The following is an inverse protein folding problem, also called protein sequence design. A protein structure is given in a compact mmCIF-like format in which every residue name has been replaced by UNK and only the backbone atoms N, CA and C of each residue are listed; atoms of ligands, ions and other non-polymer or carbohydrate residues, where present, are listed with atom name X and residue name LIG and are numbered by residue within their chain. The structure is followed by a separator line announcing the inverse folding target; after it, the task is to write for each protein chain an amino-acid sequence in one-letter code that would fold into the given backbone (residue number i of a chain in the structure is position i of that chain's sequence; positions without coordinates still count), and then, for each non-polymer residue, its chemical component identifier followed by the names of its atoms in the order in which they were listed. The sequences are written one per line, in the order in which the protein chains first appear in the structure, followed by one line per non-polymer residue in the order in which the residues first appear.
data_IF_906989961828
#
_entry.id   IF_906989961828
#
_cell.length_a   1.000
_cell.length_b   1.000
_cell.length_c   1.000
_cell.angle_alpha   90.00
_cell.angle_beta   90.00
_cell.angle_gamma   90.00
#
_symmetry.space_group_name_H-M   'P 1'
#
loop_
_entity.id
_entity.type
_entity.pdbx_description
1 polymer ?
#
# COMPACT_ATOMS: atom_id res chain seq x y z
N UNK A 1 -18.18 -38.59 55.10
CA UNK A 1 -18.31 -37.05 55.26
C UNK A 1 -16.70 -36.57 55.92
N UNK A 2 -15.89 -35.50 55.15
CA UNK A 2 -16.52 -34.56 54.61
C UNK A 2 -15.63 -34.28 53.71
N UNK A 3 -16.12 -33.83 52.48
CA UNK A 3 -15.63 -33.06 51.41
C UNK A 3 -14.93 -31.60 51.66
N UNK A 4 -13.96 -31.28 51.37
CA UNK A 4 -13.50 -30.02 50.97
C UNK A 4 -12.23 -29.30 49.68
N UNK A 5 -12.35 -29.62 48.78
CA UNK A 5 -11.45 -28.61 47.92
C UNK A 5 -10.61 -27.42 48.43
N UNK A 6 -9.69 -27.14 48.40
CA UNK A 6 -8.80 -26.01 47.65
C UNK A 6 -7.43 -26.23 47.00
N UNK A 7 -7.15 -26.40 45.93
CA UNK A 7 -6.65 -25.79 44.57
C UNK A 7 -5.14 -24.80 44.95
N UNK A 8 -4.43 -26.00 44.06
CA UNK A 8 -3.17 -25.00 43.38
C UNK A 8 -2.58 -25.75 42.43
N UNK A 9 -3.09 -25.36 40.89
CA UNK A 9 -2.97 -25.60 40.08
C UNK A 9 -1.63 -25.38 39.60
N UNK A 10 -0.80 -25.93 39.48
CA UNK A 10 0.80 -25.27 39.09
C UNK A 10 1.12 -26.33 37.61
N UNK A 11 1.03 -24.93 36.78
CA UNK A 11 2.45 -25.02 35.32
C UNK A 11 1.99 -25.81 34.39
N UNK A 12 0.85 -24.94 33.53
CA UNK A 12 1.30 -25.58 32.25
C UNK A 12 2.25 -24.51 31.57
N UNK A 13 3.57 -24.66 31.14
CA UNK A 13 4.73 -24.22 30.42
C UNK A 13 4.96 -25.41 29.32
N UNK A 14 4.18 -24.89 28.02
CA UNK A 14 4.99 -25.42 26.95
C UNK A 14 4.27 -23.90 25.83
N UNK A 15 5.52 -22.69 26.40
CA UNK A 15 6.00 -22.06 25.96
C UNK A 15 5.64 -22.05 23.88
N UNK A 16 4.74 -21.13 23.66
CA UNK A 16 4.32 -21.72 21.91
C UNK A 16 5.52 -20.62 21.50
N UNK A 17 6.32 -20.74 21.45
CA UNK A 17 7.61 -19.95 20.82
C UNK A 17 7.59 -19.32 19.11
N UNK A 18 5.69 -18.60 19.22
CA UNK A 18 5.67 -18.15 17.60
C UNK A 18 6.91 -17.16 17.26
N UNK A 19 6.94 -17.51 16.24
CA UNK A 19 8.17 -16.68 15.40
C UNK A 19 7.48 -15.60 15.08
N UNK A 20 7.79 -14.46 14.39
CA UNK A 20 7.56 -13.30 13.92
C UNK A 20 6.13 -13.84 13.02
N UNK A 21 4.91 -13.29 12.95
CA UNK A 21 3.76 -13.71 12.45
C UNK A 21 4.14 -13.37 10.94
N UNK A 22 4.37 -13.97 9.99
CA UNK A 22 4.25 -13.66 8.67
C UNK A 22 3.30 -12.83 7.72
N UNK A 23 3.49 -11.41 7.41
CA UNK A 23 2.24 -10.56 7.40
C UNK A 23 1.05 -10.84 6.35
N UNK A 24 1.51 -11.76 5.48
CA UNK A 24 0.47 -12.34 4.58
C UNK A 24 -0.64 -13.10 5.20
N UNK A 25 -0.22 -13.93 6.00
CA UNK A 25 -0.87 -14.54 7.30
C UNK A 25 -1.81 -13.64 7.82
N UNK A 26 -1.22 -12.75 8.80
CA UNK A 26 -1.28 -11.44 9.61
C UNK A 26 -2.69 -10.71 8.29
N UNK A 27 -2.78 -10.13 7.66
CA UNK A 27 -3.78 -9.48 6.63
C UNK A 27 -4.42 -10.75 6.34
N UNK A 28 -6.14 -9.95 6.67
CA UNK A 28 -6.98 -11.45 6.07
C UNK A 28 -7.53 -11.09 4.67
N UNK A 29 -7.05 -10.02 4.18
CA UNK A 29 -8.05 -9.17 2.17
C UNK A 29 -6.79 -9.13 1.71
N UNK A 30 -6.74 -9.22 0.37
CA UNK A 30 -6.40 -9.38 -0.57
C UNK A 30 -5.68 -7.82 -0.74
N UNK A 31 -6.60 -6.80 -0.71
CA UNK A 31 -6.93 -5.06 -0.61
C UNK A 31 -5.56 -4.25 0.67
N UNK A 32 -5.97 -5.67 1.95
CA UNK A 32 -4.68 -5.30 3.03
C UNK A 32 -3.25 -5.25 2.92
N UNK A 33 -3.17 -6.60 1.87
CA UNK A 33 -2.20 -7.25 1.28
C UNK A 33 -1.16 -6.13 0.22
N UNK A 34 -2.33 -6.07 -0.60
CA UNK A 34 -1.48 -5.00 -1.53
C UNK A 34 -1.29 -3.80 -1.24
N UNK A 35 -1.89 -3.15 0.23
CA UNK A 35 -1.81 -2.20 0.39
C UNK A 35 -0.29 -2.37 1.15
N UNK A 36 0.08 -3.42 1.87
CA UNK A 36 0.92 -3.55 2.76
C UNK A 36 2.38 -3.59 1.56
N UNK A 37 2.10 -3.98 0.65
CA UNK A 37 3.38 -4.10 -0.60
C UNK A 37 3.76 -3.15 -1.12
N UNK A 38 2.48 -2.43 -1.67
CA UNK A 38 2.45 -0.59 -2.18
C UNK A 38 3.54 0.21 -0.73
N UNK A 39 3.05 -0.06 0.79
CA UNK A 39 3.73 0.89 1.86
C UNK A 39 5.02 0.30 2.11
N UNK A 40 5.45 -0.92 1.91
CA UNK A 40 7.20 -1.24 2.39
C UNK A 40 7.66 -1.49 1.08
N UNK A 41 6.98 -1.02 -0.32
CA UNK A 41 7.85 -0.90 -1.90
C UNK A 41 8.36 -2.62 -2.04
N UNK A 42 7.80 -3.70 -1.28
CA UNK A 42 8.36 -5.13 -1.72
C UNK A 42 7.82 -5.54 -2.86
N UNK A 43 8.94 -5.97 -3.86
CA UNK A 43 8.63 -6.50 -5.19
C UNK A 43 7.95 -5.39 -5.96
N UNK A 44 8.64 -4.08 -5.63
CA UNK A 44 8.29 -3.19 -6.99
C UNK A 44 9.15 -2.92 -8.03
N UNK A 45 8.14 -3.15 -9.71
CA UNK A 45 8.94 -3.15 -10.47
C UNK A 45 8.99 -2.19 -11.34
N UNK A 46 8.62 -1.11 -10.35
CA UNK A 46 8.59 0.11 -11.62
C UNK A 46 8.99 1.41 -10.46
N UNK A 47 9.36 2.63 -10.92
CA UNK A 47 8.98 3.58 -9.93
C UNK A 47 8.04 4.82 -10.94
N UNK A 48 7.75 5.84 -10.24
CA UNK A 48 7.52 7.03 -10.83
C UNK A 48 8.38 8.31 -9.90
N UNK A 49 8.60 9.35 -10.65
CA UNK A 49 9.30 10.52 -10.55
C UNK A 49 8.05 11.91 -10.52
N UNK A 50 7.16 12.03 -9.13
CA UNK A 50 5.88 12.98 -9.91
C UNK A 50 6.34 14.32 -9.20
N UNK A 51 6.06 15.05 -9.56
CA UNK A 51 6.07 16.53 -9.06
C UNK A 51 7.12 17.75 -10.17
N UNK A 52 6.94 19.08 -9.72
CA UNK A 52 7.50 19.90 -10.78
C UNK A 52 9.18 19.75 -9.61
N UNK A 53 10.31 20.30 -10.68
CA UNK A 53 11.30 20.54 -10.40
C UNK A 53 11.51 20.94 -8.33
N UNK A 54 10.73 21.50 -8.30
CA UNK A 54 10.65 21.83 -6.49
C UNK A 54 9.88 21.62 -5.28
N UNK A 55 9.12 20.06 -5.83
CA UNK A 55 8.66 19.10 -5.10
C UNK A 55 8.28 17.66 -5.57
N UNK A 56 9.45 16.95 -6.72
CA UNK A 56 9.56 16.13 -6.72
C UNK A 56 9.72 15.36 -6.13
N UNK A 57 8.99 13.83 -5.93
CA UNK A 57 9.44 12.59 -5.21
C UNK A 57 8.79 11.41 -5.93
N UNK A 58 9.54 10.07 -5.65
CA UNK A 58 9.82 8.92 -6.05
C UNK A 58 8.98 8.44 -5.57
N UNK A 59 8.39 7.62 -6.02
CA UNK A 59 7.05 6.50 -5.76
C UNK A 59 7.38 5.49 -6.75
N UNK A 60 7.15 4.27 -5.60
CA UNK A 60 7.61 2.61 -6.05
C UNK A 60 5.99 2.14 -6.61
N UNK A 61 6.36 1.05 -7.47
CA UNK A 61 4.90 0.39 -8.01
C UNK A 61 4.91 -0.85 -8.25
N UNK A 62 3.95 -1.28 -8.60
CA UNK A 62 3.92 -2.80 -9.19
C UNK A 62 2.92 -2.38 -10.79
N UNK A 63 3.62 -3.16 -11.95
CA UNK A 63 3.22 -2.88 -13.39
C UNK A 63 1.64 -3.83 -13.51
N UNK A 64 2.45 -4.96 -12.70
CA UNK A 64 1.03 -5.61 -12.77
C UNK A 64 -0.14 -5.30 -12.30
N UNK A 65 -0.11 -4.62 -10.77
CA UNK A 65 -1.50 -3.93 -10.37
C UNK A 65 -1.32 -3.00 -11.11
N UNK A 66 -0.98 -1.88 -11.79
CA UNK A 66 -1.11 -0.71 -12.28
C UNK A 66 -2.42 -1.11 -13.47
N UNK A 67 -1.16 -2.52 -14.04
CA UNK A 67 -2.10 -2.41 -15.51
C UNK A 67 -3.01 -2.77 -15.71
N UNK A 68 -3.27 -3.78 -14.80
CA UNK A 68 -4.87 -4.95 -13.86
C UNK A 68 -5.71 -3.46 -13.88
N UNK A 69 -5.32 -2.10 -13.08
CA UNK A 69 -6.22 -1.28 -12.51
C UNK A 69 -6.77 -0.37 -13.65
N UNK A 70 -5.82 0.02 -15.41
CA UNK A 70 -6.25 0.91 -15.94
C UNK A 70 -5.13 0.42 -17.44
N UNK A 71 -6.07 0.41 -18.48
CA UNK A 71 -5.82 0.17 -19.82
C UNK A 71 -4.56 0.98 -19.82
N UNK A 72 -4.57 2.33 -19.73
CA UNK A 72 -3.35 3.93 -20.04
C UNK A 72 -2.02 3.01 -19.42
N UNK A 73 -1.85 2.28 -17.78
CA UNK A 73 -0.73 1.66 -17.46
C UNK A 73 -0.03 0.56 -18.36
N UNK A 74 -1.21 -0.06 -18.82
CA UNK A 74 -1.07 -1.20 -19.63
C UNK A 74 0.16 -0.94 -20.78
N UNK A 75 -0.85 -0.06 -21.39
CA UNK A 75 -0.21 0.70 -22.78
C UNK A 75 1.38 1.27 -22.48
N UNK A 76 1.25 1.66 -21.13
CA UNK A 76 2.75 2.48 -20.65
C UNK A 76 3.87 1.02 -20.50
N UNK A 77 3.26 -0.31 -19.92
CA UNK A 77 4.43 -1.20 -19.38
C UNK A 77 4.33 -1.84 -20.32
N UNK A 78 3.07 -2.50 -21.11
CA UNK A 78 3.34 -3.76 -21.65
C UNK A 78 2.85 -3.38 -23.55
N UNK A 79 2.92 -2.19 -23.49
CA UNK A 79 2.72 -1.87 -25.06
C UNK A 79 3.79 -2.12 -26.06
N UNK A 80 3.39 -1.81 -27.40
CA UNK A 80 3.96 -1.79 -28.45
C UNK A 80 5.76 -1.38 -28.54
N UNK A 81 6.09 -0.10 -27.53
CA UNK A 81 7.05 0.41 -26.87
C UNK A 81 7.22 0.98 -25.50
N UNK A 82 7.22 -0.19 -24.79
CA UNK A 82 7.64 -0.07 -23.16
C UNK A 82 8.60 0.51 -22.69
N UNK A 83 8.14 1.55 -21.55
CA UNK A 83 9.54 2.72 -21.68
C UNK A 83 10.54 1.77 -21.10
N UNK A 84 11.78 2.00 -21.30
CA UNK A 84 12.79 0.80 -20.76
C UNK A 84 12.77 0.65 -19.12
N UNK A 85 12.86 -0.39 -18.78
CA UNK A 85 12.77 -1.16 -17.57
C UNK A 85 13.28 -0.50 -16.36
N UNK A 86 14.34 0.02 -16.44
CA UNK A 86 15.10 1.09 -15.70
C UNK A 86 15.22 2.33 -15.22
N UNK A 87 14.74 2.74 -15.85
CA UNK A 87 13.80 4.76 -15.85
C UNK A 87 12.67 4.69 -15.13
N UNK A 88 12.72 5.80 -14.36
CA UNK A 88 11.51 6.22 -13.68
C UNK A 88 10.63 7.01 -14.74
N UNK A 89 9.57 6.56 -14.77
CA UNK A 89 8.31 7.24 -15.35
C UNK A 89 8.25 8.94 -14.85
N UNK A 90 8.50 9.81 -16.12
CA UNK A 90 7.85 11.72 -15.42
C UNK A 90 6.61 12.03 -14.97
N UNK A 91 6.04 11.90 -14.13
CA UNK A 91 4.93 12.84 -14.15
C UNK A 91 4.63 14.40 -13.33
N UNK A 92 5.34 14.99 -14.40
CA UNK A 92 5.48 16.33 -13.70
C UNK A 92 4.32 17.40 -13.67
N UNK A 93 2.87 16.89 -13.94
CA UNK A 93 1.70 17.69 -14.15
C UNK A 93 0.79 17.07 -12.84
N UNK A 94 1.20 15.88 -11.81
CA UNK A 94 0.51 16.05 -11.13
C UNK A 94 0.88 16.26 -9.82
N UNK A 95 0.31 16.52 -8.81
CA UNK A 95 0.92 16.53 -7.30
C UNK A 95 1.42 15.28 -6.51
N UNK A 96 2.53 14.77 -5.51
CA UNK A 96 2.91 13.67 -5.37
C UNK A 96 1.90 13.13 -4.48
N UNK A 97 1.38 14.28 -3.51
CA UNK A 97 0.01 13.55 -2.70
C UNK A 97 -1.03 13.03 -3.61
N UNK A 98 -1.14 13.68 -4.60
CA UNK A 98 -2.48 13.33 -5.46
C UNK A 98 -2.63 12.02 -6.42
N UNK A 99 -0.98 11.51 -6.66
CA UNK A 99 -0.65 10.55 -7.44
C UNK A 99 -0.34 9.72 -6.03
N UNK A 100 -0.30 9.93 -5.04
CA UNK A 100 0.12 8.64 -3.87
C UNK A 100 -1.67 8.44 -3.65
N UNK A 101 -2.26 9.42 -3.04
CA UNK A 101 -3.92 8.90 -3.53
C UNK A 101 -4.62 8.20 -4.32
N UNK A 102 -3.83 7.77 -5.22
CA UNK A 102 -4.49 7.34 -6.47
C UNK A 102 -3.76 5.90 -6.58
N UNK A 103 -2.23 5.63 -6.20
CA UNK A 103 -1.92 4.47 -5.97
C UNK A 103 -2.78 4.22 -4.87
N UNK A 104 -3.10 4.42 -3.49
CA UNK A 104 -3.24 3.98 -2.73
C UNK A 104 -4.57 3.13 -2.87
N UNK A 105 -5.62 4.33 -3.83
CA UNK A 105 -7.08 3.62 -4.43
C UNK A 105 -6.82 2.47 -4.66
N UNK A 106 -5.77 2.08 -6.25
CA UNK A 106 -6.08 1.18 -6.75
C UNK A 106 -5.42 0.06 -6.28
N UNK A 107 -4.95 0.26 -5.39
CA UNK A 107 -4.13 -1.19 -4.39
C UNK A 107 -5.19 -1.42 -3.61
N UNK A 108 -5.73 -0.21 -2.70
CA UNK A 108 -6.64 -0.69 -1.41
C UNK A 108 -8.03 -0.83 -2.16
N UNK A 109 -8.43 -0.43 -2.62
CA UNK A 109 -10.10 0.40 -3.39
C UNK A 109 -10.55 0.98 -2.37
N UNK A 110 -9.78 1.98 -1.53
CA UNK A 110 -10.60 3.40 -0.89
C UNK A 110 -9.95 4.31 -0.46
N UNK A 111 -10.92 5.49 -1.04
CA UNK A 111 -10.74 6.78 -1.80
C UNK A 111 -10.51 7.66 0.27
N UNK A 112 -9.29 7.87 0.08
CA UNK A 112 -9.20 8.71 1.47
C UNK A 112 -9.02 9.92 0.80
N UNK A 113 -10.19 10.54 0.69
CA UNK A 113 -10.53 12.08 -0.03
C UNK A 113 -10.50 12.84 1.34
N UNK A 114 -9.31 13.23 1.86
CA UNK A 114 -8.74 13.78 2.88
C UNK A 114 -8.69 15.60 2.64
N UNK A 115 -8.53 15.33 1.42
CA UNK A 115 -8.28 16.59 0.79
C UNK A 115 -9.78 17.44 -0.14
N UNK A 116 -11.12 16.91 0.46
CA UNK A 116 -12.08 17.66 -0.39
C UNK A 116 -12.40 19.17 0.84
N UNK A 117 -12.15 18.66 1.85
CA UNK A 117 -12.79 19.32 2.82
C UNK A 117 -11.72 20.50 2.75
N UNK A 118 -10.25 20.95 2.11
CA UNK A 118 -9.38 21.83 2.04
C UNK A 118 -9.58 22.84 1.26
N UNK A 119 -11.02 22.10 -0.10
CA UNK A 119 -11.03 23.40 -0.82
C UNK A 119 -12.48 23.76 -0.53
N UNK A 120 -13.22 23.57 0.54
CA UNK A 120 -14.01 24.66 0.76
C UNK A 120 -13.85 25.79 1.36
N UNK A 121 -12.44 25.53 2.43
CA UNK A 121 -11.40 26.69 3.19
C UNK A 121 -11.28 27.77 2.07
N UNK A 122 -11.06 27.52 0.99
CA UNK A 122 -10.21 27.94 0.20
C UNK A 122 -11.02 29.47 -1.29
N UNK A 123 -12.40 28.26 -0.80
CA UNK A 123 -13.59 28.96 -1.87
C UNK A 123 -14.46 29.81 -1.51
N UNK A 124 -14.39 30.10 -0.17
CA UNK A 124 -15.00 31.14 0.78
C UNK A 124 -14.04 32.20 1.33
N UNK A 125 -13.03 32.66 1.53
CA UNK A 125 -12.36 34.00 1.91
C UNK A 125 -11.06 34.35 0.63
#
# INVERSE_FOLDING_TARGET
MAESNSSNSSNSNSNSNRGPIDWQTGLRHINQRAGHVLQTSQWSDCSFTVGTENNQKTLHGHRLILAMSSPVFEAMFFGGMPEKNDKPVEILDVQPEAFTALLQYIYTDEINLRSFDQVCEIYYY
#
